data_IF_427426578902
#
_entry.id   IF_427426578902
#
_cell.length_a   1.000
_cell.length_b   1.000
_cell.length_c   1.000
_cell.angle_alpha   90.00
_cell.angle_beta   90.00
_cell.angle_gamma   90.00
#
_symmetry.space_group_name_H-M   'P 1'
#
loop_
_entity.id
_entity.type
_entity.pdbx_description
1 polymer ?
#
# COMPACT_ATOMS: atom_id res chain seq x y z
N UNK A 1 0.52 20.18 -19.30
CA UNK A 1 1.69 19.59 -19.40
C UNK A 1 2.09 18.60 -18.17
N UNK A 2 1.82 17.26 -18.28
CA UNK A 2 2.45 17.01 -16.69
C UNK A 2 3.84 17.30 -16.04
N UNK A 3 4.34 17.51 -15.09
CA UNK A 3 5.82 17.69 -14.65
C UNK A 3 6.46 16.31 -13.53
N UNK A 4 7.50 15.90 -14.35
CA UNK A 4 8.13 15.27 -13.40
C UNK A 4 9.00 15.72 -12.37
N UNK A 5 8.72 15.50 -11.02
CA UNK A 5 9.29 15.50 -10.42
C UNK A 5 10.84 15.32 -10.23
N UNK A 6 12.06 15.59 -9.31
CA UNK A 6 12.96 15.72 -9.52
C UNK A 6 13.08 13.86 -9.06
N UNK A 7 14.57 13.26 -9.47
CA UNK A 7 14.88 11.93 -8.99
C UNK A 7 15.68 12.45 -7.90
N UNK A 8 14.93 11.27 -6.96
CA UNK A 8 15.42 10.58 -5.38
C UNK A 8 14.53 9.88 -4.82
N UNK A 9 14.99 9.06 -3.71
CA UNK A 9 14.39 8.24 -3.12
C UNK A 9 13.51 8.97 -2.65
N UNK A 10 13.09 9.92 -2.45
CA UNK A 10 12.53 10.90 -0.70
C UNK A 10 11.68 11.25 -1.53
N UNK A 11 10.46 11.03 -1.81
CA UNK A 11 8.92 11.73 -2.12
C UNK A 11 8.49 12.63 -1.64
N UNK A 12 8.54 12.86 -0.15
CA UNK A 12 8.11 13.92 0.96
C UNK A 12 9.66 13.94 2.10
N UNK A 13 9.47 14.43 2.09
CA UNK A 13 10.58 14.82 3.35
C UNK A 13 11.85 14.68 2.82
N UNK A 14 12.90 14.51 3.87
CA UNK A 14 14.23 14.85 3.98
C UNK A 14 14.93 15.47 2.95
N UNK A 15 15.68 14.84 1.53
CA UNK A 15 15.85 16.01 0.52
C UNK A 15 15.10 16.43 -0.22
N UNK A 16 13.24 16.00 -0.16
CA UNK A 16 12.49 16.81 -0.61
C UNK A 16 11.68 17.48 0.21
N UNK A 17 11.85 18.35 0.91
CA UNK A 17 11.38 19.00 1.53
C UNK A 17 9.23 19.40 1.86
N UNK A 18 9.08 19.50 2.71
CA UNK A 18 7.66 18.93 3.10
C UNK A 18 7.04 20.63 2.60
N UNK A 19 5.97 21.09 2.31
CA UNK A 19 5.51 22.20 1.66
C UNK A 19 3.60 21.94 2.16
N UNK A 20 3.58 22.47 2.83
CA UNK A 20 1.79 22.95 3.27
C UNK A 20 0.98 22.99 1.59
N UNK A 21 1.33 23.85 1.27
CA UNK A 21 0.51 23.80 -0.33
C UNK A 21 0.30 22.95 -1.31
N UNK A 22 1.61 21.88 -1.07
CA UNK A 22 1.38 20.83 -1.91
C UNK A 22 0.60 20.36 -2.08
N UNK A 23 -0.10 20.30 -0.68
CA UNK A 23 -1.78 19.73 0.06
C UNK A 23 -2.60 20.06 0.14
N UNK A 24 -3.64 19.22 0.40
CA UNK A 24 -5.28 19.54 0.28
C UNK A 24 -6.12 18.45 1.21
N UNK A 25 -7.14 18.66 2.11
CA UNK A 25 -7.76 17.96 2.38
C UNK A 25 -9.23 17.44 1.55
N UNK A 26 -9.32 16.48 1.69
CA UNK A 26 -10.55 16.32 1.53
C UNK A 26 -11.20 14.55 2.86
N UNK A 27 -11.88 15.43 3.68
CA UNK A 27 -12.79 14.52 4.55
C UNK A 27 -13.90 14.71 4.08
N UNK A 28 -14.79 13.68 5.16
CA UNK A 28 -16.23 12.74 5.45
C UNK A 28 -16.72 14.11 5.00
N UNK A 29 -17.14 15.27 5.39
CA UNK A 29 -17.71 16.48 5.16
C UNK A 29 -18.27 16.65 3.95
N UNK A 30 -17.55 16.42 3.20
CA UNK A 30 -18.30 16.20 1.48
C UNK A 30 -19.37 14.93 1.01
N UNK A 31 -19.63 14.30 2.25
CA UNK A 31 -20.74 13.02 2.61
C UNK A 31 -21.44 14.08 3.60
N UNK A 32 -21.44 14.82 4.22
CA UNK A 32 -22.12 16.09 5.62
C UNK A 32 -22.14 15.00 6.60
N UNK A 33 -20.53 14.37 6.47
CA UNK A 33 -19.64 14.07 7.90
C UNK A 33 -19.07 15.33 8.83
N UNK A 34 -18.81 14.99 9.96
CA UNK A 34 -18.11 15.75 10.61
C UNK A 34 -16.35 15.98 10.90
N UNK A 35 -15.98 14.99 10.30
CA UNK A 35 -14.42 14.78 10.46
C UNK A 35 -13.87 15.96 9.91
N UNK A 36 -12.21 15.93 10.38
CA UNK A 36 -11.68 16.97 9.51
C UNK A 36 -10.16 16.72 10.22
N UNK A 37 -9.21 16.94 8.96
CA UNK A 37 -7.86 17.08 8.82
C UNK A 37 -7.02 18.19 8.93
N UNK A 38 -5.90 18.34 8.92
CA UNK A 38 -4.90 19.38 8.73
C UNK A 38 -3.50 18.64 8.15
N UNK A 39 -3.10 19.25 7.97
CA UNK A 39 -1.09 19.07 7.30
C UNK A 39 -0.72 20.19 7.90
N UNK A 40 0.29 19.85 9.11
CA UNK A 40 0.70 21.39 9.74
C UNK A 40 2.56 20.39 9.05
N UNK A 41 3.71 21.67 8.73
CA UNK A 41 4.69 21.44 8.36
C UNK A 41 5.34 21.69 9.25
N UNK A 42 6.71 21.61 9.65
CA UNK A 42 7.61 21.87 10.47
C UNK A 42 8.91 22.34 9.44
N UNK A 43 8.80 23.83 9.41
CA UNK A 43 10.09 23.60 8.11
C UNK A 43 11.88 23.44 9.28
N UNK A 44 11.56 23.70 10.17
CA UNK A 44 13.10 23.52 11.42
C UNK A 44 13.68 22.46 11.13
N UNK A 45 12.59 21.13 11.28
CA UNK A 45 12.47 19.64 11.26
C UNK A 45 12.54 19.32 10.18
N UNK A 46 12.01 19.63 9.25
CA UNK A 46 11.32 19.28 7.83
C UNK A 46 10.51 17.56 8.14
N UNK A 47 9.07 18.14 8.55
CA UNK A 47 8.19 17.24 9.16
C UNK A 47 6.91 17.39 8.76
N UNK A 48 6.11 17.01 8.73
CA UNK A 48 4.15 17.19 8.22
C UNK A 48 3.92 15.87 9.37
N UNK A 49 3.01 17.30 10.28
CA UNK A 49 2.42 16.43 11.23
C UNK A 49 0.80 16.38 10.65
N UNK A 50 0.05 15.55 10.22
CA UNK A 50 -1.39 14.94 9.94
C UNK A 50 -1.87 14.51 11.02
N UNK A 51 -3.27 15.53 11.25
CA UNK A 51 -3.48 15.84 12.84
C UNK A 51 -5.04 15.96 12.71
N UNK A 52 -5.80 15.66 13.62
CA UNK A 52 -7.46 16.56 13.24
C UNK A 52 -8.27 15.72 14.14
N UNK A 53 -9.80 15.43 14.13
CA UNK A 53 -10.62 14.49 14.78
C UNK A 53 -11.38 13.61 13.67
N UNK A 54 -11.62 12.71 14.09
CA UNK A 54 -12.45 11.45 13.64
C UNK A 54 -13.48 11.21 13.73
N UNK A 55 -14.39 11.87 13.46
CA UNK A 55 -16.05 12.21 13.56
C UNK A 55 -16.42 10.35 13.29
N UNK A 56 -17.30 9.83 13.71
CA UNK A 56 -18.05 8.51 13.46
C UNK A 56 -19.24 8.81 13.96
N UNK A 57 -19.92 9.71 14.36
CA UNK A 57 -21.44 9.89 15.24
C UNK A 57 -21.99 10.23 14.19
N UNK A 58 -21.63 11.44 12.96
CA UNK A 58 -22.57 12.22 12.03
C UNK A 58 -22.93 10.71 11.09
N UNK A 59 -22.23 9.77 10.97
CA UNK A 59 -22.38 8.78 9.60
C UNK A 59 -22.61 7.82 10.32
N UNK A 60 -22.98 7.52 11.45
CA UNK A 60 -23.60 6.23 12.12
C UNK A 60 -22.64 4.93 12.50
N UNK A 61 -21.58 5.72 12.92
CA UNK A 61 -20.11 4.76 12.83
C UNK A 61 -19.16 5.02 11.15
N UNK A 62 -19.72 5.33 10.14
CA UNK A 62 -18.53 5.83 9.10
C UNK A 62 -17.96 7.17 9.51
N UNK A 63 -16.79 7.28 8.86
CA UNK A 63 -16.28 8.27 9.07
C UNK A 63 -14.84 8.26 8.29
N UNK A 64 -13.86 9.60 7.85
CA UNK A 64 -12.48 9.52 7.54
C UNK A 64 -12.06 11.37 7.28
N UNK A 65 -11.02 11.54 7.25
CA UNK A 65 -10.26 12.25 7.33
C UNK A 65 -8.79 12.00 5.97
N UNK A 66 -8.58 13.36 5.31
CA UNK A 66 -7.36 12.48 4.38
C UNK A 66 -7.59 14.11 4.15
N UNK A 67 -5.18 13.86 3.97
CA UNK A 67 -4.94 15.05 3.20
C UNK A 67 -4.42 13.95 1.86
N UNK A 68 -4.61 15.01 0.72
CA UNK A 68 -3.59 14.59 -0.76
C UNK A 68 -2.51 15.79 -1.10
N UNK A 69 -1.76 14.98 -2.21
CA UNK A 69 -0.81 16.27 -2.89
C UNK A 69 -2.20 16.75 -3.63
N UNK A 70 -2.16 18.02 -3.76
CA UNK A 70 -3.25 19.08 -4.85
C UNK A 70 -2.57 19.35 -6.21
N UNK A 71 -1.55 19.04 -6.40
CA UNK A 71 -1.03 19.07 -8.01
C UNK A 71 -1.71 17.86 -8.76
N UNK A 72 -2.36 18.57 -9.62
CA UNK A 72 -3.17 17.72 -11.45
C UNK A 72 -1.77 17.45 -11.88
N UNK A 73 -0.90 18.05 -12.14
CA UNK A 73 -0.17 17.71 -13.08
C UNK A 73 1.34 16.71 -12.90
N UNK A 74 1.37 16.74 -11.49
CA UNK A 74 2.88 15.81 -10.68
C UNK A 74 2.74 14.48 -11.30
N UNK A 75 3.85 13.91 -11.34
CA UNK A 75 3.93 12.66 -12.33
C UNK A 75 4.95 11.93 -11.19
N UNK A 76 5.08 11.16 -10.36
CA UNK A 76 5.70 10.24 -9.50
C UNK A 76 6.16 9.23 -10.62
N UNK A 77 7.37 8.70 -10.75
CA UNK A 77 7.71 7.39 -11.02
C UNK A 77 8.21 6.34 -10.04
N UNK A 78 7.76 5.57 -9.44
CA UNK A 78 7.82 4.53 -8.41
C UNK A 78 8.95 3.51 -9.07
N UNK A 79 8.31 3.14 -10.42
CA UNK A 79 8.60 1.87 -11.14
C UNK A 79 10.17 1.27 -10.76
N UNK A 80 11.45 1.97 -9.95
CA UNK A 80 12.39 1.43 -9.92
C UNK A 80 12.32 0.90 -8.13
N UNK A 81 11.31 1.43 -7.43
CA UNK A 81 11.37 0.71 -6.07
C UNK A 81 10.28 -0.75 -6.08
N UNK A 82 11.31 -1.26 -4.94
CA UNK A 82 10.15 -2.16 -4.33
C UNK A 82 8.93 -1.95 -3.45
N UNK A 83 8.76 -0.78 -2.66
CA UNK A 83 7.90 -0.20 -2.07
C UNK A 83 8.13 0.53 -1.66
N UNK A 84 7.22 1.66 -0.65
CA UNK A 84 7.38 2.71 0.29
C UNK A 84 7.77 2.48 1.92
N UNK A 85 8.62 3.55 2.28
CA UNK A 85 9.06 3.06 3.23
C UNK A 85 8.63 4.72 4.10
N UNK A 86 8.16 4.62 5.59
CA UNK A 86 7.42 5.96 5.88
C UNK A 86 8.80 6.30 6.88
N UNK A 87 9.15 7.13 7.72
CA UNK A 87 9.66 7.62 8.79
C UNK A 87 8.56 8.65 9.36
N UNK A 88 8.37 7.48 10.89
CA UNK A 88 7.41 8.22 12.09
C UNK A 88 7.74 8.57 13.17
N UNK A 89 8.49 9.69 13.67
CA UNK A 89 8.66 9.61 14.70
C UNK A 89 8.05 9.75 15.66
N UNK A 90 6.75 10.24 15.73
CA UNK A 90 5.48 10.37 16.38
C UNK A 90 3.97 9.71 15.44
N UNK A 91 3.33 8.88 16.77
CA UNK A 91 2.18 8.27 16.45
C UNK A 91 1.37 8.51 17.99
N UNK A 92 0.08 7.94 17.67
CA UNK A 92 -1.01 8.43 18.36
C UNK A 92 -1.47 6.35 18.64
N UNK A 93 -0.77 5.55 17.79
CA UNK A 93 -1.47 4.20 17.44
C UNK A 93 -2.82 3.81 17.08
N UNK A 94 -3.14 4.87 16.56
CA UNK A 94 -4.48 4.75 15.68
C UNK A 94 -3.46 3.52 14.01
N UNK A 95 -4.55 3.41 13.16
CA UNK A 95 -4.79 2.50 11.88
C UNK A 95 -4.75 3.75 10.65
N UNK A 96 -3.77 3.80 9.94
CA UNK A 96 -3.87 4.76 9.60
C UNK A 96 -3.78 4.06 7.97
N UNK A 97 -4.09 5.06 6.49
CA UNK A 97 -3.34 4.14 5.05
C UNK A 97 -3.15 5.44 4.41
N UNK A 98 -2.10 4.74 3.80
CA UNK A 98 -1.33 5.41 1.97
C UNK A 98 -2.01 4.93 1.48
N UNK A 99 -2.54 6.18 0.91
CA UNK A 99 -3.53 5.90 -0.83
C UNK A 99 -2.65 6.24 -2.06
N UNK A 100 -2.59 5.85 -2.87
CA UNK A 100 -1.85 6.57 -4.69
C UNK A 100 -3.03 6.16 -5.62
N UNK A 101 -3.01 7.07 -6.55
CA UNK A 101 -4.03 7.03 -7.65
C UNK A 101 -2.89 7.14 -8.84
N UNK A 102 -2.90 6.65 -9.90
CA UNK A 102 -2.48 6.71 -11.04
C UNK A 102 -3.41 7.60 -12.16
N UNK A 103 -4.36 7.97 -11.48
CA UNK A 103 -5.70 8.13 -12.63
C UNK A 103 -6.32 9.10 -12.12
N UNK A 104 -6.26 10.37 -12.00
CA UNK A 104 -7.20 11.64 -12.23
C UNK A 104 -8.34 11.97 -12.95
N UNK A 105 -9.59 11.44 -12.58
CA UNK A 105 -10.52 11.88 -13.46
C UNK A 105 -11.09 13.19 -13.29
N UNK A 106 -11.43 13.79 -14.40
CA UNK A 106 -11.68 15.12 -14.82
C UNK A 106 -12.98 15.51 -13.70
N UNK A 107 -12.47 16.96 -13.12
CA UNK A 107 -13.83 17.10 -12.28
C UNK A 107 -15.39 17.61 -12.90
N UNK A 108 -16.42 16.90 -12.09
CA UNK A 108 -17.39 17.00 -12.61
C UNK A 108 -17.79 18.32 -12.68
N UNK A 109 -18.64 18.54 -13.73
CA UNK A 109 -19.37 19.94 -14.13
C UNK A 109 -19.85 20.96 -12.93
N UNK A 110 -19.81 19.91 -12.20
CA UNK A 110 -20.49 21.11 -10.44
C UNK A 110 -19.44 21.12 -9.35
N UNK A 111 -17.88 20.69 -10.27
CA UNK A 111 -16.64 21.16 -9.75
C UNK A 111 -16.47 19.53 -8.59
N UNK A 112 -17.07 18.88 -8.45
CA UNK A 112 -16.97 17.80 -7.44
C UNK A 112 -16.02 16.66 -8.30
N UNK A 113 -15.36 16.37 -7.44
CA UNK A 113 -14.17 15.17 -8.32
C UNK A 113 -14.72 13.96 -8.24
N UNK A 114 -15.09 13.09 -9.58
CA UNK A 114 -14.91 12.07 -10.08
C UNK A 114 -14.34 10.83 -9.05
N UNK A 115 -15.28 9.71 -8.07
CA UNK A 115 -14.97 8.35 -7.80
C UNK A 115 -13.66 7.87 -8.96
N UNK A 116 -12.49 7.48 -8.73
CA UNK A 116 -12.06 6.71 -9.15
C UNK A 116 -10.96 5.41 -8.35
N UNK A 117 -10.27 4.94 -8.81
CA UNK A 117 -9.54 3.96 -8.39
C UNK A 117 -8.71 3.92 -7.42
N UNK A 118 -8.69 3.92 -6.16
CA UNK A 118 -7.33 4.31 -5.18
C UNK A 118 -6.74 2.86 -4.56
N UNK A 119 -5.47 3.27 -4.42
CA UNK A 119 -5.02 1.75 -3.98
C UNK A 119 -4.67 1.99 -2.82
N UNK A 120 -4.58 1.54 -2.08
CA UNK A 120 -4.67 1.81 -0.43
C UNK A 120 -3.55 0.64 0.63
N UNK A 121 -2.80 1.09 0.84
CA UNK A 121 -2.15 0.60 1.96
C UNK A 121 -2.54 0.80 3.42
N UNK A 122 -3.06 -0.11 4.45
CA UNK A 122 -2.70 0.05 5.32
C UNK A 122 -2.00 -0.36 6.95
N UNK A 123 -1.60 0.70 7.49
CA UNK A 123 -0.79 0.63 8.16
C UNK A 123 -0.76 1.21 9.92
N UNK A 124 -0.23 0.52 10.74
CA UNK A 124 -0.07 1.22 12.18
C UNK A 124 1.07 1.01 12.31
N UNK A 125 2.28 2.16 13.28
CA UNK A 125 3.14 2.27 14.45
C UNK A 125 3.12 1.28 15.17
N UNK A 126 3.59 0.26 15.43
CA UNK A 126 3.92 -0.61 16.63
C UNK A 126 4.56 0.20 17.72
N UNK A 127 4.76 -0.19 18.83
CA UNK A 127 5.11 0.32 20.13
C UNK A 127 7.03 0.54 19.68
N UNK A 128 7.35 1.38 19.68
CA UNK A 128 9.20 0.91 19.83
C UNK A 128 9.29 1.37 18.39
N UNK A 129 8.65 1.29 17.40
CA UNK A 129 8.93 1.39 16.16
C UNK A 129 8.77 3.22 15.39
N UNK A 130 9.85 3.26 14.74
CA UNK A 130 9.45 4.67 13.82
C UNK A 130 9.59 4.67 12.62
N UNK A 131 9.25 3.45 11.93
CA UNK A 131 9.48 3.45 10.48
C UNK A 131 8.53 2.30 9.89
N UNK A 132 7.99 2.60 9.04
CA UNK A 132 6.44 1.36 8.13
C UNK A 132 7.32 1.29 6.72
N UNK A 133 7.24 -0.08 6.64
CA UNK A 133 7.65 -0.37 5.17
C UNK A 133 6.43 -1.18 4.48
N UNK A 134 6.09 -0.48 3.01
CA UNK A 134 4.88 -0.65 2.73
C UNK A 134 4.92 -1.02 1.23
N UNK A 135 5.05 -2.43 0.97
CA UNK A 135 5.07 -3.12 0.01
C UNK A 135 4.64 -3.43 -1.48
N UNK A 136 4.65 -3.25 -2.16
CA UNK A 136 3.48 -3.25 -3.88
C UNK A 136 2.64 -3.96 -3.49
N UNK A 137 2.41 -5.26 -3.11
CA UNK A 137 1.62 -6.25 -2.57
C UNK A 137 0.48 -5.66 -1.50
N UNK A 138 1.14 -4.74 -0.92
CA UNK A 138 0.20 -4.37 0.29
C UNK A 138 -1.18 -3.20 0.35
N UNK A 139 -0.60 -2.73 -1.30
CA UNK A 139 -1.67 -1.63 -1.86
C UNK A 139 -2.99 -2.28 -2.70
N UNK A 140 -3.79 -2.19 -1.45
CA UNK A 140 -5.02 -3.34 -2.42
C UNK A 140 -5.70 -1.77 -3.61
N UNK A 141 -6.47 -2.67 -4.47
CA UNK A 141 -7.05 -1.22 -5.57
C UNK A 141 -8.68 -1.33 -4.80
N UNK A 142 -9.01 -0.24 -4.52
CA UNK A 142 -10.79 0.00 -3.89
C UNK A 142 -11.07 1.23 -4.54
N UNK A 143 -12.84 1.02 -4.67
CA UNK A 143 -13.84 1.85 -5.69
C UNK A 143 -14.62 2.49 -4.34
N UNK A 144 -14.45 3.44 -4.25
CA UNK A 144 -15.39 4.18 -2.84
C UNK A 144 -15.59 3.84 -1.50
N UNK A 145 -14.50 3.12 -1.43
CA UNK A 145 -14.02 2.58 -0.14
C UNK A 145 -14.40 1.17 0.05
N UNK A 146 -14.71 0.24 -1.52
CA UNK A 146 -14.80 -0.76 -1.38
C UNK A 146 -13.66 -1.81 -2.00
N UNK A 147 -12.86 -3.03 -1.23
CA UNK A 147 -11.60 -3.74 -2.51
C UNK A 147 -12.53 -4.04 -4.03
N UNK A 148 -11.78 -4.00 -5.03
CA UNK A 148 -12.05 -4.23 -6.14
C UNK A 148 -11.32 -5.22 -6.24
N UNK A 149 -11.46 -6.84 -6.41
CA UNK A 149 -11.08 -7.62 -6.77
C UNK A 149 -11.46 -8.21 -7.96
N UNK A 150 -10.00 -8.38 -8.62
CA UNK A 150 -9.44 -8.76 -9.72
C UNK A 150 -9.45 -7.17 -10.57
N UNK A 151 -8.85 -5.98 -10.11
CA UNK A 151 -8.31 -4.67 -10.47
C UNK A 151 -7.32 -4.88 -11.06
N UNK A 152 -7.00 -4.18 -12.08
CA UNK A 152 -5.97 -4.02 -12.96
C UNK A 152 -4.68 -3.16 -11.97
N UNK A 153 -3.50 -3.52 -12.30
CA UNK A 153 -2.43 -3.13 -11.03
C UNK A 153 -1.90 -1.66 -11.22
N UNK A 154 -1.94 -1.19 -10.12
CA UNK A 154 -0.98 0.10 -9.96
C UNK A 154 -0.45 0.70 -11.10
N UNK A 155 -0.23 1.25 -11.83
CA UNK A 155 0.77 1.97 -13.02
C UNK A 155 1.99 2.92 -11.65
N UNK A 156 3.11 2.02 -11.78
CA UNK A 156 3.65 2.86 -10.25
C UNK A 156 4.75 3.61 -11.31
N UNK A 157 5.15 3.58 -13.21
CA UNK A 157 5.74 4.57 -13.95
C UNK A 157 5.02 6.10 -13.83
N UNK A 158 3.64 5.97 -13.32
CA UNK A 158 2.77 7.25 -13.57
C UNK A 158 1.93 7.40 -12.55
N UNK A 159 2.10 7.44 -11.28
CA UNK A 159 1.57 7.81 -9.78
C UNK A 159 1.17 9.40 -10.24
N UNK A 160 0.02 9.72 -9.82
CA UNK A 160 -0.10 11.50 -10.33
C UNK A 160 -1.06 11.62 -8.76
N UNK A 161 -0.97 10.92 -7.40
CA UNK A 161 -1.53 11.39 -6.60
C UNK A 161 -0.77 10.75 -5.06
N UNK A 162 -0.09 11.40 -3.98
CA UNK A 162 -0.09 10.60 -2.86
C UNK A 162 -1.27 11.39 -1.51
N UNK A 163 -2.14 10.44 -0.85
CA UNK A 163 -2.75 10.46 0.15
C UNK A 163 -2.16 10.07 1.71
N UNK A 164 -2.82 10.58 2.90
CA UNK A 164 -2.56 10.08 3.92
C UNK A 164 -3.81 10.18 4.24
N UNK A 165 -4.65 9.09 4.92
CA UNK A 165 -5.58 9.09 5.40
C UNK A 165 -6.24 8.36 6.69
N UNK A 166 -7.04 8.45 7.74
CA UNK A 166 -7.29 8.06 8.71
C UNK A 166 -8.96 7.98 8.49
N UNK A 167 -9.47 6.69 9.17
CA UNK A 167 -10.75 5.82 8.73
C UNK A 167 -11.24 5.57 10.25
N UNK A 168 -12.89 5.88 10.37
CA UNK A 168 -13.18 4.77 11.54
C UNK A 168 -12.71 3.31 11.23
N UNK A 169 -13.14 2.80 10.13
CA UNK A 169 -13.26 1.42 10.01
C UNK A 169 -14.82 0.63 10.61
N UNK A 170 -15.45 1.54 10.44
CA UNK A 170 -17.13 1.44 10.96
C UNK A 170 -17.11 1.03 12.54
N UNK A 171 -16.53 1.93 13.11
CA UNK A 171 -16.51 1.97 14.68
C UNK A 171 -15.18 1.47 15.34
N UNK A 172 -14.09 0.92 14.78
CA UNK A 172 -13.06 0.47 15.23
C UNK A 172 -11.77 0.91 15.69
N UNK A 173 -12.44 2.98 15.14
CA UNK A 173 -11.26 3.71 15.83
C UNK A 173 -12.38 5.11 15.59
N UNK A 174 -11.94 6.34 16.98
CA UNK A 174 -12.49 7.84 16.61
C UNK A 174 -11.93 8.09 17.37
N UNK A 175 -12.26 9.60 17.40
CA UNK A 175 -11.52 10.98 18.22
C UNK A 175 -10.61 11.36 17.84
N UNK A 176 -9.18 12.14 18.23
CA UNK A 176 -8.47 12.94 17.59
C UNK A 176 -7.21 12.32 17.62
N UNK A 177 -6.27 12.28 16.63
CA UNK A 177 -5.43 11.64 15.86
C UNK A 177 -4.45 12.61 15.33
N UNK A 178 -3.26 11.54 15.24
CA UNK A 178 -1.68 12.47 15.53
C UNK A 178 -0.82 11.84 14.72
N UNK A 179 -0.54 12.13 13.13
CA UNK A 179 0.97 11.29 12.98
C UNK A 179 1.98 12.34 12.52
N UNK A 180 3.44 12.47 13.16
CA UNK A 180 4.49 13.33 12.43
C UNK A 180 5.24 12.30 11.55
N UNK A 181 4.97 13.21 10.55
CA UNK A 181 6.03 12.12 9.16
C UNK A 181 7.22 12.70 8.84
N UNK A 182 8.21 12.55 8.93
CA UNK A 182 9.61 12.96 8.87
C UNK A 182 9.83 12.80 7.12
N UNK A 183 9.89 11.25 6.48
CA UNK A 183 9.34 11.20 5.65
C UNK A 183 8.72 10.39 4.73
N UNK A 184 8.55 10.21 3.20
CA UNK A 184 8.28 8.85 2.30
C UNK A 184 9.08 8.90 1.66
N UNK A 185 9.94 7.46 1.47
CA UNK A 185 11.12 7.20 0.25
C UNK A 185 10.43 6.17 -0.61
N UNK A 186 11.06 5.88 -1.30
CA UNK A 186 11.22 4.52 -2.11
C UNK A 186 11.96 3.29 -1.55
N UNK A 187 12.00 2.01 -1.69
CA UNK A 187 12.93 1.04 -0.98
C UNK A 187 13.20 0.42 -2.14
N UNK A 188 14.92 0.59 -2.06
CA UNK A 188 15.71 -0.08 -3.05
C UNK A 188 15.45 -1.23 -3.50
N UNK A 189 15.05 -1.93 -4.75
CA UNK A 189 14.84 -2.98 -5.12
C UNK A 189 16.28 -4.14 -4.76
N UNK A 190 16.64 -5.14 -4.38
CA UNK A 190 17.53 -5.83 -3.85
C UNK A 190 18.08 -6.35 -5.21
N UNK A 191 19.32 -6.54 -5.00
CA UNK A 191 20.14 -6.57 -6.25
C UNK A 191 19.48 -8.05 -6.27
N UNK A 192 18.81 -8.81 -7.25
CA UNK A 192 18.94 -10.22 -7.39
C UNK A 192 20.45 -10.68 -7.66
N UNK A 193 20.91 -11.18 -6.46
CA UNK A 193 21.99 -12.31 -6.33
C UNK A 193 21.56 -13.31 -6.95
N UNK A 194 21.57 -13.61 -8.32
CA UNK A 194 21.62 -14.81 -9.41
C UNK A 194 23.27 -15.06 -8.75
N UNK A 195 23.85 -15.97 -7.75
CA UNK A 195 25.08 -16.23 -7.76
C UNK A 195 24.39 -17.57 -8.76
N UNK A 196 24.90 -17.66 -10.12
CA UNK A 196 25.42 -18.03 -10.66
C UNK A 196 26.69 -19.07 -10.31
N UNK A 197 26.19 -19.59 -9.28
CA UNK A 197 27.42 -20.89 -8.35
C UNK A 197 27.25 -22.47 -9.12
N UNK A 198 27.56 -22.79 -10.33
CA UNK A 198 27.83 -23.59 -10.73
C UNK A 198 27.96 -24.95 -9.79
N UNK A 199 28.31 -24.64 -8.96
CA UNK A 199 28.45 -26.03 -7.73
C UNK A 199 27.32 -26.29 -7.40
N UNK A 200 25.83 -25.90 -7.42
CA UNK A 200 24.60 -26.52 -6.58
C UNK A 200 24.30 -27.80 -7.43
N UNK A 201 24.75 -28.39 -8.14
CA UNK A 201 24.22 -30.15 -7.84
C UNK A 201 24.70 -31.21 -6.60
N UNK A 202 23.76 -30.73 -5.42
CA UNK A 202 23.58 -31.96 -5.23
C UNK A 202 22.51 -32.99 -4.89
N UNK A 203 22.98 -34.00 -5.63
CA UNK A 203 22.23 -35.35 -5.79
C UNK A 203 21.35 -35.67 -4.61
N UNK A 204 19.94 -35.45 -4.85
CA UNK A 204 18.90 -36.13 -4.31
C UNK A 204 18.26 -37.46 -5.17
N UNK A 205 18.56 -38.64 -5.20
CA UNK A 205 18.02 -39.68 -5.33
C UNK A 205 17.11 -39.92 -4.43
N UNK A 206 15.86 -39.60 -4.20
CA UNK A 206 14.76 -40.21 -3.46
C UNK A 206 13.87 -41.12 -3.69
N UNK A 207 14.20 -42.30 -3.37
CA UNK A 207 13.51 -43.25 -3.92
C UNK A 207 12.17 -43.35 -3.44
N UNK A 208 11.04 -43.68 -4.48
CA UNK A 208 9.65 -43.27 -4.35
C UNK A 208 9.48 -45.02 -3.85
N UNK A 209 9.33 -45.26 -2.79
CA UNK A 209 8.22 -46.81 -2.39
C UNK A 209 6.97 -46.69 -2.58
N UNK A 210 6.26 -47.29 -3.75
CA UNK A 210 4.89 -47.19 -3.65
C UNK A 210 4.25 -48.58 -2.73
N UNK A 211 3.84 -48.04 -2.04
CA UNK A 211 2.81 -48.82 -1.18
C UNK A 211 1.87 -50.36 -1.39
N UNK A 212 2.35 -50.94 -0.26
CA UNK A 212 1.63 -52.39 0.07
C UNK A 212 -0.27 -51.89 0.03
N UNK A 213 -0.36 -52.26 -1.37
CA UNK A 213 -1.98 -53.15 -1.23
C UNK A 213 -2.05 -54.72 -0.85
N UNK A 214 -2.90 -54.64 -0.13
CA UNK A 214 -3.35 -56.40 0.11
C UNK A 214 -3.72 -57.05 -1.11
N UNK A 215 -3.92 -58.28 -1.54
CA UNK A 215 -4.76 -58.71 -1.65
C UNK A 215 -4.57 -60.17 -1.66
N UNK A 216 -4.95 -61.05 -0.94
CA UNK A 216 -4.93 -62.37 -0.84
C UNK A 216 -5.58 -62.89 -1.66
N UNK A 217 -5.04 -63.96 -2.46
CA UNK A 217 -5.68 -65.14 -3.03
C UNK A 217 -4.72 -66.18 -3.77
N UNK A 218 -4.08 -66.69 -3.45
CA UNK A 218 -4.13 -68.43 -4.14
C UNK A 218 -4.16 -68.84 -5.64
N UNK A 219 -2.79 -69.06 -6.65
CA UNK A 219 -2.73 -70.23 -6.92
C UNK A 219 -1.85 -70.66 -7.68
N UNK A 220 -1.38 -71.94 -7.75
CA UNK A 220 -0.44 -72.33 -8.41
C UNK A 220 -0.71 -72.11 -10.11
N UNK A 221 1.23 -72.58 -10.29
CA UNK A 221 1.03 -72.59 -12.06
C UNK A 221 2.08 -72.11 -12.64
N UNK A 222 2.96 -72.96 -12.84
CA UNK A 222 4.02 -72.80 -14.17
C UNK A 222 3.99 -72.27 -15.56
N UNK A 223 4.73 -71.95 -16.48
CA UNK A 223 4.06 -72.12 -18.26
C UNK A 223 4.85 -71.03 -18.68
N UNK A 224 6.00 -71.24 -19.44
CA UNK A 224 6.61 -70.75 -20.13
C UNK A 224 5.35 -69.97 -21.66
N UNK A 225 6.47 -68.87 -22.32
CA UNK A 225 6.13 -68.67 -24.16
C UNK A 225 4.89 -68.70 -25.22
N UNK A 226 4.90 -67.50 -25.97
CA UNK A 226 4.65 -67.64 -26.91
C UNK A 226 3.49 -66.48 -27.38
N UNK A 227 3.46 -66.17 -28.89
CA UNK A 227 2.74 -65.28 -29.57
C UNK A 227 1.38 -66.53 -30.03
N UNK A 228 0.39 -65.42 -30.37
CA UNK A 228 0.04 -64.60 -31.22
C UNK A 228 -1.37 -63.78 -30.76
#
# INVERSE_FOLDING_TARGET
>A
MCTKRPSGPFFFGGSQHWSSTDWTSSDDRVRGGSSQSHLTINDDTNTATFHGNLDIKTLGGAGFASQHTASTTDLWDLSSYAGLELSIPKSDGHTYTLNLRDELQDPRPDGRQRSGLVWEAKFKVEKGQTKVKLGWREFRPTYRGREVHMGRPLILAGVKQFGIMIRSFFGEQEGDFELEIEWIRGIKKEKDRYRDDPNDFEDHEEYYDEKHFSDDQESKGLGWLCCW
#
